data_IF_830983504596
#
_entry.id   IF_830983504596
#
_cell.length_a   1.000
_cell.length_b   1.000
_cell.length_c   1.000
_cell.angle_alpha   90.00
_cell.angle_beta   90.00
_cell.angle_gamma   90.00
#
_symmetry.space_group_name_H-M   'P 1'
#
loop_
_entity.id
_entity.type
_entity.pdbx_description
1 polymer ?
#
# COMPACT_ATOMS: atom_id res chain seq x y z
N UNK A 1 17.87 -3.96 -11.21
CA UNK A 1 16.87 -3.99 -10.20
C UNK A 1 15.96 -3.61 -9.83
N UNK A 2 14.99 -2.69 -10.65
CA UNK A 2 13.78 -1.62 -10.93
C UNK A 2 13.69 -1.81 -9.59
N UNK A 3 13.41 -2.25 -8.14
CA UNK A 3 12.87 -1.88 -7.08
C UNK A 3 13.63 -1.19 -6.20
N UNK A 4 15.10 -1.55 -6.59
CA UNK A 4 16.47 -0.63 -5.61
C UNK A 4 16.74 0.33 -6.35
N UNK A 5 16.37 0.41 -7.53
CA UNK A 5 16.07 2.03 -8.23
C UNK A 5 15.42 2.70 -8.49
N UNK A 6 14.29 2.58 -8.01
CA UNK A 6 13.18 2.85 -7.16
C UNK A 6 12.92 3.57 -5.92
N UNK A 7 13.87 2.48 -5.13
CA UNK A 7 13.84 2.95 -3.81
C UNK A 7 14.85 3.94 -3.81
N UNK A 8 16.55 3.58 -4.50
CA UNK A 8 17.05 4.95 -4.38
C UNK A 8 16.30 6.26 -4.87
N UNK A 9 15.05 6.55 -5.29
CA UNK A 9 14.79 7.73 -5.84
C UNK A 9 13.76 8.28 -4.50
N UNK A 10 13.08 7.49 -3.67
CA UNK A 10 12.45 7.38 -2.37
C UNK A 10 13.49 8.00 -1.67
N UNK A 11 14.57 7.44 -1.54
CA UNK A 11 15.70 7.80 -0.13
C UNK A 11 16.26 9.23 -0.76
N UNK A 12 16.86 9.24 -1.74
CA UNK A 12 17.44 10.70 -2.03
C UNK A 12 16.39 11.84 -1.99
N UNK A 13 14.91 11.92 -2.21
CA UNK A 13 13.99 12.81 -2.09
C UNK A 13 13.63 12.89 -0.70
N UNK A 14 13.54 12.13 0.10
CA UNK A 14 13.44 12.13 1.68
C UNK A 14 14.47 12.78 2.32
N UNK A 15 15.97 12.42 1.85
CA UNK A 15 17.25 13.06 2.04
C UNK A 15 17.37 14.52 1.51
N UNK A 16 16.79 15.13 0.98
CA UNK A 16 16.54 16.65 0.11
C UNK A 16 15.77 17.17 0.79
N UNK A 17 14.71 16.46 1.37
CA UNK A 17 13.71 17.16 2.58
C UNK A 17 14.48 16.93 4.23
N UNK A 18 15.75 16.76 4.26
CA UNK A 18 16.10 16.86 5.73
C UNK A 18 15.49 15.02 6.37
N UNK A 19 14.86 14.13 5.81
CA UNK A 19 14.21 13.41 6.53
C UNK A 19 15.65 12.34 6.73
N UNK A 20 15.20 11.59 7.72
CA UNK A 20 16.28 10.39 7.16
C UNK A 20 15.24 9.02 6.73
N UNK A 21 15.62 8.06 6.25
CA UNK A 21 15.33 6.64 5.74
C UNK A 21 16.40 5.36 6.47
N UNK A 22 15.59 4.43 6.29
CA UNK A 22 16.18 3.32 6.84
C UNK A 22 15.68 2.24 5.27
N UNK A 23 16.36 1.55 4.72
CA UNK A 23 15.74 0.89 3.80
C UNK A 23 15.56 -0.69 4.24
N UNK A 24 14.21 -1.16 4.54
CA UNK A 24 14.51 -2.79 5.07
C UNK A 24 13.70 -3.40 3.52
N UNK A 25 14.91 -4.37 2.65
CA UNK A 25 14.76 -5.16 1.42
C UNK A 25 13.91 -6.39 2.17
N UNK A 26 12.86 -6.81 1.93
CA UNK A 26 12.00 -7.96 2.25
C UNK A 26 12.84 -9.64 2.04
N UNK A 27 13.75 -9.31 0.93
CA UNK A 27 14.32 -10.67 0.44
C UNK A 27 16.01 -11.05 1.90
N UNK A 28 15.94 -9.64 2.88
CA UNK A 28 16.80 -10.00 3.84
C UNK A 28 16.33 -10.41 5.15
N UNK A 29 14.93 -10.36 5.16
CA UNK A 29 14.26 -10.48 6.86
C UNK A 29 12.93 -11.26 7.27
N UNK A 30 12.02 -11.50 5.15
CA UNK A 30 11.37 -12.13 5.31
C UNK A 30 11.16 -13.32 4.29
N UNK A 31 10.42 -14.53 4.83
CA UNK A 31 10.26 -15.42 4.38
C UNK A 31 8.80 -16.09 3.94
N UNK A 32 8.04 -16.58 2.64
CA UNK A 32 7.01 -16.64 2.16
C UNK A 32 6.14 -15.47 2.05
N UNK A 33 4.67 -15.76 1.34
CA UNK A 33 3.66 -14.75 0.51
C UNK A 33 2.53 -14.84 1.00
N UNK A 34 2.24 -13.28 0.81
CA UNK A 34 0.61 -13.19 0.91
C UNK A 34 0.91 -12.65 2.54
N UNK A 35 -0.35 -12.07 3.24
CA UNK A 35 -0.67 -11.11 4.77
C UNK A 35 0.57 -12.17 5.57
N UNK A 36 0.55 -13.71 5.18
CA UNK A 36 0.98 -14.07 6.76
C UNK A 36 2.35 -14.82 6.52
N UNK A 37 3.13 -13.58 5.70
CA UNK A 37 4.59 -14.15 5.59
C UNK A 37 5.28 -14.22 7.10
N UNK A 38 6.42 -15.31 7.23
CA UNK A 38 6.92 -14.67 8.72
C UNK A 38 8.17 -13.53 8.01
N UNK A 39 8.90 -13.09 9.24
CA UNK A 39 9.71 -12.19 9.27
C UNK A 39 9.53 -11.08 10.70
N UNK A 40 10.79 -10.54 11.31
CA UNK A 40 10.41 -9.79 11.92
C UNK A 40 10.70 -8.56 11.50
N UNK A 41 9.31 -7.47 11.95
CA UNK A 41 8.80 -6.34 11.60
C UNK A 41 9.49 -5.02 12.60
N UNK A 42 10.32 -5.95 13.72
CA UNK A 42 10.24 -4.54 14.84
C UNK A 42 11.29 -3.20 14.09
N UNK A 43 11.91 -3.92 12.88
CA UNK A 43 12.50 -2.51 12.45
C UNK A 43 11.62 -1.43 11.47
N UNK A 44 10.65 -2.08 11.85
CA UNK A 44 9.43 -0.54 11.41
C UNK A 44 8.82 0.09 12.83
N UNK A 45 9.31 -0.49 13.83
CA UNK A 45 8.52 -0.01 15.29
C UNK A 45 9.37 1.26 15.90
N UNK A 46 9.56 2.34 14.86
CA UNK A 46 10.46 3.15 14.91
C UNK A 46 10.60 4.55 16.08
N UNK A 47 11.41 4.84 16.80
CA UNK A 47 10.82 5.57 18.44
C UNK A 47 11.48 6.63 17.89
N UNK A 48 12.73 7.04 17.05
CA UNK A 48 13.42 8.01 16.35
C UNK A 48 12.81 8.59 15.05
N UNK A 49 12.92 9.63 14.59
CA UNK A 49 12.64 10.10 13.34
C UNK A 49 13.04 9.66 11.58
N UNK A 50 13.61 8.45 11.84
CA UNK A 50 13.72 7.69 10.96
C UNK A 50 12.95 7.43 10.53
N UNK A 51 12.22 7.48 8.98
CA UNK A 51 11.57 6.87 8.07
C UNK A 51 12.01 5.30 7.74
N UNK A 52 11.13 4.14 7.88
CA UNK A 52 11.31 2.78 7.57
C UNK A 52 10.66 3.03 6.10
N UNK A 53 11.28 2.32 5.06
CA UNK A 53 11.07 2.30 3.67
C UNK A 53 11.21 0.40 3.05
N UNK A 54 9.91 0.05 2.87
CA UNK A 54 9.99 -1.12 2.30
C UNK A 54 9.37 -1.57 1.17
N UNK A 55 9.50 -2.73 0.20
CA UNK A 55 8.66 -2.61 -0.93
C UNK A 55 8.33 -4.13 -1.37
N UNK A 56 7.79 -3.87 -2.60
CA UNK A 56 7.27 -5.66 -3.04
C UNK A 56 8.63 -6.32 -3.26
N UNK A 57 9.18 -7.50 -3.09
CA UNK A 57 10.58 -7.96 -3.18
C UNK A 57 10.08 -9.38 -3.48
N UNK A 58 11.56 -10.43 -3.99
CA UNK A 58 11.46 -11.78 -3.71
C UNK A 58 12.05 -12.44 -2.89
N UNK A 59 11.22 -12.99 -2.74
CA UNK A 59 11.78 -13.85 -0.76
C UNK A 59 11.76 -14.99 -1.26
N UNK A 60 12.01 -15.68 0.00
CA UNK A 60 12.14 -17.48 -0.25
C UNK A 60 10.81 -17.40 0.34
N UNK A 61 10.57 -18.59 -0.14
CA UNK A 61 9.55 -19.64 0.08
C UNK A 61 9.51 -21.11 -0.07
N UNK A 62 8.86 -21.80 1.32
CA UNK A 62 8.81 -22.99 2.19
C UNK A 62 7.68 -23.16 1.23
N UNK A 63 8.39 -24.49 0.23
CA UNK A 63 7.38 -25.24 -0.53
C UNK A 63 8.29 -26.19 -2.01
N UNK A 64 7.48 -26.78 -2.67
CA UNK A 64 8.07 -26.86 -4.46
C UNK A 64 8.30 -25.93 -5.28
N UNK A 65 8.08 -24.68 -4.87
CA UNK A 65 9.29 -22.89 -5.14
C UNK A 65 9.80 -22.92 -4.25
N UNK A 66 10.62 -22.74 -4.60
CA UNK A 66 11.95 -21.73 -3.86
C UNK A 66 11.36 -20.55 -3.60
N UNK A 67 11.10 -19.69 -4.19
CA UNK A 67 10.81 -18.11 -3.49
C UNK A 67 9.56 -17.95 -4.68
N UNK A 68 9.30 -16.52 -4.35
CA UNK A 68 7.83 -16.23 -4.52
C UNK A 68 7.82 -14.31 -3.90
N UNK A 69 7.40 -13.79 -4.71
CA UNK A 69 6.98 -12.23 -4.50
C UNK A 69 6.29 -12.07 -3.56
N UNK A 70 6.93 -11.16 -2.38
CA UNK A 70 5.89 -10.61 -1.17
C UNK A 70 5.86 -9.04 -1.77
N UNK A 71 4.34 -8.98 -2.17
CA UNK A 71 3.77 -7.68 -2.18
C UNK A 71 4.05 -6.50 -1.41
N UNK A 72 4.15 -5.47 -1.62
CA UNK A 72 3.93 -4.32 -0.58
C UNK A 72 2.93 -3.93 -0.05
N UNK A 73 1.68 -4.31 -0.34
CA UNK A 73 0.14 -4.80 0.03
C UNK A 73 0.33 -5.51 1.14
N UNK A 74 0.74 -6.74 1.00
CA UNK A 74 0.71 -7.85 1.94
C UNK A 74 1.63 -7.11 3.13
N UNK A 75 2.55 -6.37 2.65
CA UNK A 75 3.54 -6.05 3.81
C UNK A 75 2.62 -4.83 4.76
N UNK A 76 1.85 -4.15 3.87
CA UNK A 76 1.22 -3.23 4.66
C UNK A 76 -0.14 -3.59 5.68
N UNK A 77 -0.54 -4.95 5.64
CA UNK A 77 -1.29 -5.57 6.38
C UNK A 77 -0.90 -5.98 7.56
N UNK A 78 0.13 -6.60 7.45
CA UNK A 78 1.24 -7.51 8.79
C UNK A 78 1.62 -6.34 9.04
N UNK A 79 1.71 -5.30 8.73
CA UNK A 79 2.65 -3.90 9.39
C UNK A 79 1.51 -3.37 10.50
N UNK A 80 0.33 -2.85 9.79
CA UNK A 80 -0.68 -2.78 10.37
C UNK A 80 -1.36 -2.88 11.24
N UNK A 81 -1.34 -4.60 11.12
CA UNK A 81 -1.60 -5.79 12.43
C UNK A 81 -0.75 -5.94 13.59
N UNK A 82 0.53 -5.49 13.62
CA UNK A 82 1.71 -5.70 14.52
C UNK A 82 2.35 -4.84 14.84
N UNK A 83 2.43 -3.56 14.23
CA UNK A 83 3.06 -2.27 14.56
C UNK A 83 2.27 -1.18 15.76
N UNK A 84 2.22 -1.27 16.72
CA UNK A 84 1.65 -0.53 17.55
C UNK A 84 1.36 0.92 17.28
N UNK A 85 0.40 1.61 17.33
CA UNK A 85 0.26 3.35 16.81
C UNK A 85 -0.10 3.56 15.39
N UNK A 86 -0.32 2.35 14.30
CA UNK A 86 -0.74 3.05 13.31
C UNK A 86 -2.30 3.85 13.12
N UNK A 87 -2.11 4.50 12.94
CA UNK A 87 -3.71 5.17 12.99
C UNK A 87 -4.41 5.21 11.58
N UNK A 88 -2.87 5.60 10.70
CA UNK A 88 -4.09 5.63 8.33
C UNK A 88 -3.27 4.25 8.09
N UNK A 89 -3.91 4.13 7.08
CA UNK A 89 -3.08 3.80 5.68
C UNK A 89 -3.59 3.84 4.84
N UNK A 90 -2.63 4.29 4.02
CA UNK A 90 -3.13 5.17 2.95
C UNK A 90 -2.50 4.49 1.44
N UNK A 91 -3.23 3.94 0.81
CA UNK A 91 -3.01 3.23 -0.68
C UNK A 91 -2.73 4.65 -1.37
N UNK A 92 -1.68 4.62 -2.73
CA UNK A 92 -1.77 5.07 -3.64
C UNK A 92 -1.75 4.56 -4.60
N UNK A 93 -2.45 5.70 -6.16
CA UNK A 93 -2.97 4.83 -7.07
C UNK A 93 -2.09 5.91 -8.04
N UNK A 94 -1.53 5.38 -9.19
CA UNK A 94 -1.21 6.60 -10.19
C UNK A 94 -2.04 7.01 -10.95
N UNK A 95 -3.24 6.65 -11.63
CA UNK A 95 -4.04 7.08 -12.74
C UNK A 95 -5.14 7.60 -12.01
N UNK A 96 -5.81 7.56 -10.99
CA UNK A 96 -7.36 7.69 -10.77
C UNK A 96 -7.44 8.57 -9.06
N UNK A 97 -8.69 9.02 -9.13
CA UNK A 97 -8.25 10.12 -7.98
C UNK A 97 -8.85 9.02 -6.32
N UNK A 98 -9.00 7.35 -6.62
CA UNK A 98 -9.28 6.46 -5.42
C UNK A 98 -10.17 5.16 -6.74
N UNK A 99 -11.16 3.99 -6.31
CA UNK A 99 -12.45 3.49 -6.89
C UNK A 99 -13.23 4.31 -7.57
N UNK A 100 -13.28 4.02 -8.68
CA UNK A 100 -13.95 3.83 -10.07
C UNK A 100 -14.99 3.00 -9.87
N UNK A 101 -16.26 3.85 -10.23
CA UNK A 101 -17.46 2.66 -10.90
C UNK A 101 -17.12 2.27 -12.09
N UNK A 102 -16.74 2.72 -12.93
CA UNK A 102 -16.03 1.82 -14.46
C UNK A 102 -14.89 2.55 -14.28
N UNK A 103 -13.85 1.75 -15.41
CA UNK A 103 -12.46 2.17 -15.94
C UNK A 103 -13.04 3.55 -16.13
N UNK A 104 -11.74 4.26 -15.97
CA UNK A 104 -11.64 6.16 -15.71
C UNK A 104 -11.90 6.71 -17.17
N UNK A 105 -11.61 5.71 -18.23
CA UNK A 105 -11.74 6.43 -19.60
C UNK A 105 -13.30 6.25 -19.52
N UNK A 106 -14.08 5.59 -19.35
CA UNK A 106 -15.31 5.40 -20.18
C UNK A 106 -16.54 6.74 -19.37
N UNK A 107 -17.43 7.16 -20.04
CA UNK A 107 -18.57 7.72 -19.55
C UNK A 107 -19.23 7.47 -18.82
N UNK A 108 -19.27 8.53 -17.91
CA UNK A 108 -20.42 8.42 -16.68
C UNK A 108 -19.75 7.39 -15.70
N UNK A 109 -17.88 7.54 -15.86
CA UNK A 109 -17.09 6.91 -14.81
C UNK A 109 -16.90 7.94 -13.25
N UNK A 110 -17.32 7.49 -12.10
CA UNK A 110 -17.66 7.82 -11.46
C UNK A 110 -16.85 7.70 -9.80
N UNK A 111 -16.01 9.05 -9.14
CA UNK A 111 -15.07 8.02 -7.65
C UNK A 111 -16.09 7.65 -6.30
N UNK A 112 -15.76 6.45 -6.25
CA UNK A 112 -16.51 5.61 -4.69
C UNK A 112 -15.99 6.51 -4.01
N UNK A 113 -16.82 7.18 -2.95
CA UNK A 113 -16.34 7.91 -2.19
C UNK A 113 -15.95 7.34 -0.82
N UNK A 114 -16.91 5.94 -0.54
CA UNK A 114 -16.69 4.96 0.93
C UNK A 114 -17.01 3.44 -0.10
N UNK A 115 -16.05 2.82 -0.08
CA UNK A 115 -16.62 1.43 0.09
C UNK A 115 -16.04 0.46 1.13
N UNK A 116 -17.28 -0.73 1.16
CA UNK A 116 -16.73 -1.87 2.04
C UNK A 116 -16.92 -3.17 1.28
N UNK A 117 -16.43 -3.64 1.67
CA UNK A 117 -16.09 -5.73 1.12
C UNK A 117 -17.88 -6.11 0.45
N UNK A 118 -18.62 -5.83 1.16
CA UNK A 118 -19.78 -6.14 0.61
C UNK A 118 -20.58 -5.77 -0.86
N UNK A 119 -19.81 -4.73 -1.48
CA UNK A 119 -19.93 -3.96 -2.60
C UNK A 119 -19.03 -4.90 -3.41
N UNK A 120 -19.66 -5.23 -4.62
CA UNK A 120 -18.74 -6.06 -5.88
C UNK A 120 -18.44 -4.49 -6.63
N UNK A 121 -17.15 -4.80 -6.93
CA UNK A 121 -16.28 -3.73 -7.50
C UNK A 121 -16.65 -4.60 -9.13
N UNK A 122 -17.34 -4.02 -9.85
CA UNK A 122 -17.30 -3.74 -11.51
C UNK A 122 -16.69 -2.78 -12.14
N UNK A 123 -15.05 -2.91 -11.55
CA UNK A 123 -14.16 -2.08 -12.77
C UNK A 123 -12.73 -2.65 -12.58
N UNK A 124 -12.53 -3.01 -13.28
CA UNK A 124 -11.41 -4.07 -14.11
C UNK A 124 -10.59 -2.71 -14.33
N UNK A 125 -9.35 -2.57 -13.40
CA UNK A 125 -8.04 -1.83 -14.07
C UNK A 125 -7.67 -2.85 -14.36
N UNK A 126 -7.74 -3.51 -15.68
CA UNK A 126 -6.68 -4.14 -16.53
C UNK A 126 -5.14 -3.17 -17.01
N UNK A 127 -4.42 -3.50 -16.22
CA UNK A 127 -3.27 -3.23 -16.58
C UNK A 127 -2.52 -4.33 -17.32
N UNK A 128 -2.09 -4.64 -18.35
CA UNK A 128 -1.70 -5.59 -19.28
C UNK A 128 -0.14 -6.02 -18.59
N UNK A 129 0.45 -5.53 -17.19
CA UNK A 129 1.74 -5.70 -16.42
C UNK A 129 1.91 -5.89 -14.96
N UNK A 130 0.52 -6.05 -14.70
CA UNK A 130 0.46 -6.58 -13.75
C UNK A 130 0.47 -8.07 -12.89
N UNK A 131 1.43 -8.38 -12.58
CA UNK A 131 1.88 -9.49 -12.21
C UNK A 131 1.56 -9.57 -10.15
N UNK A 132 0.94 -8.64 -9.49
CA UNK A 132 1.27 -8.25 -8.34
C UNK A 132 -0.58 -8.54 -7.66
N UNK A 133 -1.13 -8.75 -9.08
CA UNK A 133 -2.64 -9.00 -8.55
C UNK A 133 -3.11 -7.34 -8.36
N UNK A 134 -2.54 -6.42 -9.00
CA UNK A 134 -3.23 -4.62 -8.82
C UNK A 134 -4.23 -4.14 -8.23
N UNK A 135 -4.83 -3.33 -8.79
CA UNK A 135 -6.02 -2.93 -7.54
C UNK A 135 -7.13 -3.95 -6.89
N UNK A 136 -7.34 -5.39 -7.27
CA UNK A 136 -7.72 -6.19 -6.54
C UNK A 136 -7.25 -6.41 -5.30
N UNK A 137 -5.69 -7.18 -5.10
CA UNK A 137 -4.70 -6.72 -4.48
C UNK A 137 -4.68 -5.75 -3.63
N UNK A 138 -4.59 -4.87 -3.64
CA UNK A 138 -4.93 -3.59 -2.67
C UNK A 138 -6.35 -3.20 -2.32
N UNK A 139 -7.27 -3.41 -2.90
CA UNK A 139 -8.18 -3.20 -1.99
C UNK A 139 -8.68 -4.30 -1.14
N UNK A 140 -8.28 -5.44 -1.61
CA UNK A 140 -8.53 -6.71 -0.06
C UNK A 140 -7.16 -6.51 0.73
N UNK A 141 -6.63 -5.94 0.64
CA UNK A 141 -5.29 -5.58 1.58
C UNK A 141 -5.46 -4.81 2.62
N UNK A 142 -6.55 -3.74 1.92
CA UNK A 142 -7.38 -2.18 2.34
C UNK A 142 -8.23 -2.95 3.33
N UNK A 143 -9.17 -3.44 3.07
CA UNK A 143 -10.17 -4.24 3.27
C UNK A 143 -9.72 -4.98 4.82
N UNK A 144 -8.98 -5.87 4.58
CA UNK A 144 -8.48 -6.85 5.84
C UNK A 144 -8.02 -5.69 6.87
N UNK A 145 -7.02 -4.26 6.28
CA UNK A 145 -6.97 -3.45 7.24
C UNK A 145 -8.08 -2.35 7.99
N UNK A 146 -8.79 -2.35 7.30
CA UNK A 146 -9.97 -1.68 7.88
C UNK A 146 -10.59 -1.74 9.17
N UNK A 147 -10.69 -3.06 8.81
CA UNK A 147 -10.78 -3.83 10.77
C UNK A 147 -10.19 -3.92 11.38
N UNK A 148 -9.55 -3.26 11.82
CA UNK A 148 -7.73 -3.12 12.71
C UNK A 148 -7.53 -1.48 12.63
N UNK A 149 -7.61 -0.75 11.41
CA UNK A 149 -7.52 0.77 11.76
C UNK A 149 -8.71 1.50 11.13
N UNK A 150 -8.81 2.40 11.90
CA UNK A 150 -10.52 3.25 11.50
C UNK A 150 -10.05 4.05 10.15
N UNK A 151 -8.77 4.45 9.79
CA UNK A 151 -8.14 5.66 8.99
C UNK A 151 -7.51 4.71 7.33
N UNK A 152 -8.24 4.15 6.56
CA UNK A 152 -7.86 3.41 5.53
C UNK A 152 -8.43 3.90 4.01
N UNK A 153 -7.31 4.41 3.64
CA UNK A 153 -8.05 5.59 2.35
C UNK A 153 -6.83 4.88 1.07
N UNK A 154 -7.68 4.88 -0.10
CA UNK A 154 -7.36 5.02 -1.54
C UNK A 154 -7.23 6.15 -2.15
N UNK A 155 -6.28 6.65 -2.53
CA UNK A 155 -5.92 8.42 -3.00
C UNK A 155 -4.98 8.27 -4.29
N UNK A 156 -4.86 9.54 -4.89
CA UNK A 156 -4.62 9.66 -6.43
C UNK A 156 -2.97 10.39 -5.73
N UNK A 157 -2.05 9.25 -6.04
CA UNK A 157 -0.11 9.58 -5.36
C UNK A 157 -0.15 10.64 -6.54
N UNK A 158 -0.31 10.85 -7.28
CA UNK A 158 -0.36 12.81 -8.25
C UNK A 158 -0.83 13.70 -7.53
N UNK A 159 -1.46 13.60 -6.22
CA UNK A 159 -1.90 14.54 -5.31
C UNK A 159 -1.67 14.62 -4.12
N UNK A 160 -0.19 14.97 -3.80
CA UNK A 160 0.12 14.93 -2.51
C UNK A 160 -0.85 15.60 -1.50
N UNK A 161 -1.29 16.88 -1.86
CA UNK A 161 -2.05 17.68 -0.93
C UNK A 161 -3.20 16.85 -0.43
N UNK A 162 -3.44 15.46 -1.35
CA UNK A 162 -4.66 15.26 -0.76
C UNK A 162 -4.40 13.93 0.81
N UNK A 163 -3.29 14.10 1.22
CA UNK A 163 -2.54 13.40 1.97
C UNK A 163 -2.54 14.13 2.91
N UNK A 164 -1.98 15.40 2.73
CA UNK A 164 -2.25 16.04 3.91
C UNK A 164 -3.09 17.04 4.58
N UNK A 165 -4.25 17.30 3.01
CA UNK A 165 -6.02 17.48 3.49
C UNK A 165 -6.43 16.05 4.52
N UNK A 166 -6.09 15.34 4.36
CA UNK A 166 -6.52 13.97 4.96
C UNK A 166 -6.27 13.99 6.40
N UNK A 167 -5.07 14.14 6.60
CA UNK A 167 -4.31 14.11 7.90
C UNK A 167 -4.87 15.41 8.97
N UNK A 168 -5.00 16.51 8.40
CA UNK A 168 -4.92 17.65 8.62
C UNK A 168 -6.81 18.14 8.89
N UNK A 169 -7.65 17.54 8.01
CA UNK A 169 -8.88 17.59 8.45
C UNK A 169 -9.83 16.47 8.15
N UNK A 170 -9.32 15.41 8.23
CA UNK A 170 -9.81 14.08 8.77
C UNK A 170 -10.79 13.75 7.46
N UNK A 171 -10.72 15.00 6.27
CA UNK A 171 -11.60 14.72 4.79
C UNK A 171 -10.62 14.85 3.87
N UNK A 172 -10.85 14.25 2.86
CA UNK A 172 -10.18 14.32 1.06
C UNK A 172 -11.07 14.08 0.16
N UNK A 173 -10.06 13.99 -1.49
CA UNK A 173 -10.72 13.57 -2.38
C UNK A 173 -9.80 11.69 -2.28
N UNK A 174 -11.01 11.07 -2.44
CA UNK A 174 -10.53 9.41 -2.45
C UNK A 174 -11.67 8.43 -2.15
N UNK A 175 -10.95 7.20 -2.11
CA UNK A 175 -12.10 6.28 -1.53
C UNK A 175 -11.78 5.97 -0.28
N UNK A 176 -12.62 6.50 0.53
CA UNK A 176 -12.57 5.51 2.67
C UNK A 176 -12.70 4.21 2.24
N UNK A 177 -11.98 3.16 3.07
CA UNK A 177 -12.38 1.76 3.08
C UNK A 177 -12.91 1.71 4.52
N UNK A 178 -13.83 0.94 4.35
CA UNK A 178 -14.94 0.46 5.62
C UNK A 178 -15.17 -0.81 5.45
N UNK A 179 -15.34 -1.55 7.13
CA UNK A 179 -16.09 -2.56 7.21
C UNK A 179 -16.70 -3.37 6.39
#
# INVERSE_FOLDING_TARGET
>A
NDMLELNKLFVDSFSINDRQTITFPPSDWAEGIGSNFNGDLSGFNRKDNTIPISFGDVVDRNGPLEFGILSGDNLMVRISKEIPGVSHCIFLLGDTPGLMTKPPNEPGSELINCWSSSENIVGTHSSNQDVTGGIFLKTESAVEICHIIPEVWILDGRKPERITELLLTGKTIGTKIIP
#
